data_IF_548234730424
#
_entry.id   IF_548234730424
#
_cell.length_a   1.000
_cell.length_b   1.000
_cell.length_c   1.000
_cell.angle_alpha   90.00
_cell.angle_beta   90.00
_cell.angle_gamma   90.00
#
_symmetry.space_group_name_H-M   'P 1'
#
loop_
_entity.id
_entity.type
_entity.pdbx_description
1 polymer ?
#
# COMPACT_ATOMS: atom_id res chain seq x y z
N UNK A 1 -6.01 5.82 0.53
CA UNK A 1 -5.13 7.22 1.20
C UNK A 1 -5.11 7.45 2.31
N UNK A 2 -6.22 8.13 2.97
CA UNK A 2 -6.70 8.81 4.42
C UNK A 2 -6.03 8.14 5.32
N UNK A 3 -6.08 6.56 5.64
CA UNK A 3 -5.76 5.39 6.91
C UNK A 3 -4.36 5.66 6.86
N UNK A 4 -3.62 5.44 5.49
CA UNK A 4 -2.21 5.42 5.50
C UNK A 4 -1.58 7.18 6.34
N UNK A 5 -2.59 8.19 5.78
CA UNK A 5 -1.72 9.53 6.44
C UNK A 5 -1.89 9.47 8.13
N UNK A 6 -2.99 9.11 8.39
CA UNK A 6 -3.15 8.88 9.78
C UNK A 6 -2.33 8.05 10.53
N UNK A 7 -2.22 6.96 9.96
CA UNK A 7 -1.30 5.75 10.38
C UNK A 7 0.18 6.44 10.71
N UNK A 8 0.44 7.00 9.13
CA UNK A 8 1.59 8.09 9.68
C UNK A 8 1.71 8.55 10.74
N UNK A 9 1.19 9.42 10.65
CA UNK A 9 0.88 9.88 12.02
C UNK A 9 0.69 10.23 13.23
N UNK A 10 0.21 8.75 13.71
CA UNK A 10 0.40 8.00 14.91
C UNK A 10 1.98 7.43 15.11
N UNK A 11 1.93 6.98 14.20
CA UNK A 11 3.39 6.50 13.87
C UNK A 11 4.76 7.20 14.69
N UNK A 12 4.42 8.42 13.98
CA UNK A 12 5.65 9.60 14.24
C UNK A 12 4.95 10.16 15.70
N UNK A 13 3.77 10.09 15.85
CA UNK A 13 3.60 10.63 17.49
C UNK A 13 4.26 9.91 18.39
N UNK A 14 4.75 8.61 18.13
CA UNK A 14 5.73 7.66 19.25
C UNK A 14 7.01 7.58 18.48
N UNK A 15 7.49 7.93 17.58
CA UNK A 15 8.36 7.62 17.14
C UNK A 15 9.96 8.63 17.92
N UNK A 16 10.46 7.88 18.59
CA UNK A 16 11.87 8.76 19.20
C UNK A 16 12.54 10.10 18.74
N UNK A 17 11.99 11.23 19.91
CA UNK A 17 12.35 12.64 19.17
C UNK A 17 13.73 12.59 19.18
N UNK A 18 14.47 11.82 19.19
CA UNK A 18 16.01 11.97 18.88
C UNK A 18 17.02 11.33 17.88
N UNK A 19 15.90 10.94 16.98
CA UNK A 19 15.71 10.13 15.67
C UNK A 19 15.48 10.65 14.83
N UNK A 20 16.16 10.76 13.68
CA UNK A 20 15.56 10.64 12.47
C UNK A 20 14.63 9.74 11.56
N UNK A 21 13.40 9.69 11.79
CA UNK A 21 12.65 8.29 11.48
C UNK A 21 11.49 8.99 10.52
N UNK A 22 11.62 8.71 8.98
CA UNK A 22 10.55 8.82 8.09
C UNK A 22 9.85 7.71 8.18
N UNK A 23 9.01 7.45 8.58
CA UNK A 23 7.97 6.03 8.26
C UNK A 23 7.67 6.15 6.70
N UNK A 24 8.12 5.06 5.94
CA UNK A 24 7.64 5.21 4.17
C UNK A 24 6.72 4.22 4.53
N UNK A 25 5.25 4.69 4.05
CA UNK A 25 4.17 4.03 3.99
C UNK A 25 3.50 3.05 2.52
N UNK A 26 3.41 1.83 3.03
CA UNK A 26 2.71 0.97 1.78
C UNK A 26 1.56 -0.04 1.69
N UNK A 27 0.32 0.46 0.77
CA UNK A 27 -0.82 0.22 1.10
C UNK A 27 -1.12 -1.34 0.82
N UNK A 28 -2.22 -1.53 1.52
CA UNK A 28 -2.78 -3.07 1.33
C UNK A 28 -3.18 -3.48 -0.25
N UNK A 29 -2.55 -4.34 -0.78
CA UNK A 29 -3.56 -4.87 -1.87
C UNK A 29 -4.48 -5.59 -1.73
N UNK A 30 -6.09 -5.19 -1.88
CA UNK A 30 -7.05 -6.47 -2.07
C UNK A 30 -7.82 -6.31 -3.20
N UNK A 31 -8.92 -6.92 -3.53
CA UNK A 31 -9.62 -7.03 -4.45
C UNK A 31 -10.40 -5.65 -5.07
N UNK A 32 -10.72 -4.93 -3.96
CA UNK A 32 -11.43 -3.48 -3.99
C UNK A 32 -10.70 -2.44 -4.42
N UNK A 33 -9.39 -2.21 -4.39
CA UNK A 33 -8.59 -1.88 -4.50
C UNK A 33 -8.42 -0.86 -5.86
N UNK A 34 -8.94 0.49 -5.82
CA UNK A 34 -9.57 1.25 -7.07
C UNK A 34 -7.58 1.32 -7.79
N UNK A 35 -8.15 1.20 -9.28
CA UNK A 35 -6.45 1.80 -10.02
C UNK A 35 -6.35 3.25 -10.05
N UNK A 36 -7.23 3.86 -9.65
CA UNK A 36 -7.20 5.29 -9.61
C UNK A 36 -6.62 5.92 -8.44
N UNK A 37 -6.56 4.74 -7.61
CA UNK A 37 -5.68 4.76 -6.52
C UNK A 37 -4.30 4.96 -6.02
N UNK A 38 -3.48 4.18 -7.42
CA UNK A 38 -1.97 4.41 -7.30
C UNK A 38 -1.38 5.95 -7.77
N UNK A 39 -2.55 6.42 -9.03
CA UNK A 39 -1.96 7.93 -9.13
C UNK A 39 -1.89 8.78 -8.11
N UNK A 40 -2.76 8.48 -7.27
CA UNK A 40 -2.94 9.42 -5.98
C UNK A 40 -1.99 8.83 -4.78
N UNK A 41 -1.43 7.76 -4.64
CA UNK A 41 -0.18 6.83 -4.05
C UNK A 41 1.02 7.69 -4.37
N UNK A 42 1.06 7.41 -5.76
CA UNK A 42 1.97 7.92 -5.89
C UNK A 42 2.54 9.46 -6.09
N UNK A 43 1.60 10.16 -6.21
CA UNK A 43 1.23 11.96 -6.16
C UNK A 43 1.86 12.42 -4.70
N UNK A 44 1.75 11.27 -3.84
CA UNK A 44 2.87 11.19 -2.17
C UNK A 44 3.81 11.28 -1.99
N UNK A 45 4.45 11.68 -1.23
CA UNK A 45 5.84 11.63 -0.64
C UNK A 45 6.17 10.74 0.19
N UNK A 46 5.21 9.85 0.73
CA UNK A 46 5.08 9.15 2.31
C UNK A 46 4.67 7.74 1.63
N UNK A 47 3.67 7.61 0.26
CA UNK A 47 3.74 6.16 0.01
C UNK A 47 4.51 5.72 -0.46
N UNK A 48 4.77 4.24 -0.85
CA UNK A 48 6.20 3.96 -1.43
C UNK A 48 5.86 2.78 -2.49
N UNK A 49 4.78 1.86 -1.93
CA UNK A 49 4.43 0.76 -2.70
C UNK A 49 3.04 -0.02 -2.40
N UNK A 50 2.75 -0.65 -3.27
CA UNK A 50 1.55 -2.00 -2.57
C UNK A 50 2.04 -3.16 -2.22
N UNK A 51 1.12 -3.68 -1.30
CA UNK A 51 2.08 -4.82 -0.97
C UNK A 51 0.57 -6.18 -1.05
N UNK A 52 0.97 -7.35 -2.01
CA UNK A 52 -0.26 -8.09 -2.15
C UNK A 52 0.19 -9.41 -1.24
N UNK A 53 -0.74 -9.61 -0.40
CA UNK A 53 -0.83 -10.71 0.25
C UNK A 53 -2.31 -11.85 -0.49
N UNK A 54 -1.83 -12.95 -0.86
CA UNK A 54 -2.92 -13.92 -1.64
C UNK A 54 -3.77 -14.36 -0.06
N UNK A 55 -4.93 -14.66 -0.43
CA UNK A 55 -6.10 -14.36 0.65
C UNK A 55 -6.00 -15.53 1.26
N UNK A 56 -5.77 -15.26 2.49
CA UNK A 56 -5.65 -16.69 3.92
C UNK A 56 -4.37 -17.58 3.62
N UNK A 57 -3.44 -16.88 2.98
CA UNK A 57 -2.13 -17.48 2.70
C UNK A 57 -1.20 -17.07 4.13
N UNK A 58 -1.37 -15.81 4.71
CA UNK A 58 -0.61 -15.55 6.19
C UNK A 58 -1.63 -14.72 7.38
N UNK A 59 -1.16 -14.58 8.66
CA UNK A 59 -1.46 -13.57 9.04
C UNK A 59 -2.62 -12.69 9.05
N UNK A 60 -3.81 -12.01 8.97
CA UNK A 60 -4.47 -10.84 8.50
C UNK A 60 -4.14 -10.67 7.31
N UNK A 61 -4.61 -12.06 6.22
CA UNK A 61 -4.72 -12.06 4.82
C UNK A 61 -5.78 -12.35 4.20
N UNK A 62 -6.87 -12.54 5.16
CA UNK A 62 -8.32 -12.85 4.48
C UNK A 62 -9.05 -12.03 3.53
N UNK A 63 -8.72 -10.23 3.42
CA UNK A 63 -9.09 -9.34 2.57
C UNK A 63 -8.36 -9.18 1.45
N UNK A 64 -7.20 -10.01 1.18
CA UNK A 64 -5.57 -9.92 0.50
C UNK A 64 -6.38 -10.22 -1.31
N UNK A 65 -5.89 -10.03 -2.25
CA UNK A 65 -5.91 -10.78 -3.57
C UNK A 65 -6.34 -11.76 -3.80
N UNK A 66 -7.50 -12.38 -4.26
CA UNK A 66 -8.41 -13.65 -3.84
C UNK A 66 -7.97 -13.92 -4.89
N UNK A 67 -7.99 -13.66 -6.18
CA UNK A 67 -7.54 -13.66 -7.77
C UNK A 67 -7.01 -12.76 -8.19
N UNK A 68 -5.71 -12.72 -8.97
CA UNK A 68 -4.80 -11.57 -9.32
C UNK A 68 -5.53 -11.21 -10.71
N UNK A 69 -6.09 -11.83 -11.57
CA UNK A 69 -7.48 -11.57 -12.22
C UNK A 69 -7.82 -10.54 -12.24
N UNK A 70 -8.51 -10.38 -11.21
CA UNK A 70 -9.56 -9.46 -10.70
C UNK A 70 -8.68 -7.88 -10.36
N UNK A 71 -7.64 -8.17 -10.42
CA UNK A 71 -6.73 -6.77 -10.09
C UNK A 71 -6.07 -6.69 -11.34
N UNK A 72 -5.83 -7.14 -12.36
CA UNK A 72 -5.11 -6.57 -13.73
C UNK A 72 -4.47 -5.04 -14.01
N UNK A 73 -6.50 -4.58 -14.24
CA UNK A 73 -6.48 -3.35 -14.02
C UNK A 73 -5.78 -1.97 -12.92
N UNK A 74 -5.68 -2.70 -11.75
CA UNK A 74 -3.99 -1.86 -10.68
C UNK A 74 -2.92 -2.39 -11.42
N UNK A 75 -2.55 -3.49 -11.60
CA UNK A 75 -1.34 -3.55 -11.86
C UNK A 75 -0.78 -2.88 -12.98
N UNK A 76 -1.97 -2.66 -13.78
CA UNK A 76 -1.50 -2.05 -15.03
C UNK A 76 -1.25 -0.62 -15.02
N UNK A 77 -1.86 0.12 -13.89
CA UNK A 77 -1.56 1.29 -13.26
C UNK A 77 -0.03 1.37 -12.29
N UNK A 78 0.26 0.28 -11.97
CA UNK A 78 1.64 0.13 -11.35
C UNK A 78 2.64 -0.01 -11.89
N UNK A 79 2.33 -0.58 -13.09
CA UNK A 79 3.50 -0.72 -14.40
C UNK A 79 3.52 0.65 -14.85
N UNK A 80 2.16 1.59 -15.49
CA UNK A 80 2.13 2.87 -15.95
C UNK A 80 2.96 3.88 -15.05
N UNK A 81 2.90 3.77 -13.72
CA UNK A 81 3.07 5.02 -13.27
C UNK A 81 4.36 4.51 -12.02
N UNK A 82 5.22 3.75 -12.81
CA UNK A 82 6.14 2.62 -12.24
C UNK A 82 6.08 2.75 -10.89
N UNK A 83 5.21 2.52 -9.71
CA UNK A 83 5.22 1.98 -8.52
C UNK A 83 5.21 0.60 -7.86
N UNK A 84 5.93 0.62 -6.96
CA UNK A 84 6.51 -0.75 -6.58
C UNK A 84 5.15 -1.62 -6.30
N UNK A 85 5.12 -3.02 -6.52
CA UNK A 85 4.56 -4.01 -6.24
C UNK A 85 5.19 -5.35 -5.28
N UNK A 86 5.12 -5.00 -3.91
CA UNK A 86 5.60 -6.13 -3.45
C UNK A 86 4.91 -7.25 -2.72
N UNK A 87 5.43 -8.56 -3.07
CA UNK A 87 4.47 -9.89 -3.16
C UNK A 87 5.57 -10.18 -1.68
N UNK A 88 4.14 -11.19 -1.52
CA UNK A 88 4.27 -12.48 0.21
C UNK A 88 4.75 -13.30 -0.60
#
# INVERSE_FOLDING_TARGET
>A
MADAAAYRERILAHAPQDMAFDPRMVLYFTDQTSPLEIAAAKATDFVQAIKLYPAGATTNSQNGVSDIRKVYSVIEQLEKHQFPLLIH
#
